data_IF_771828233803
#
_entry.id   IF_771828233803
#
_cell.length_a   1.000
_cell.length_b   1.000
_cell.length_c   1.000
_cell.angle_alpha   90.00
_cell.angle_beta   90.00
_cell.angle_gamma   90.00
#
_symmetry.space_group_name_H-M   'P 1'
#
loop_
_entity.id
_entity.type
_entity.pdbx_description
1 polymer ?
#
# COMPACT_ATOMS: atom_id res chain seq x y z
N UNK A 1 -22.89 -10.00 18.00
CA UNK A 1 -22.55 -10.61 16.08
C UNK A 1 -21.11 -9.79 16.47
N UNK A 2 -20.10 -11.04 16.42
CA UNK A 2 -19.24 -10.22 16.28
C UNK A 2 -18.69 -9.72 14.70
N UNK A 3 -18.02 -8.41 14.98
CA UNK A 3 -17.99 -7.60 13.69
C UNK A 3 -16.57 -7.84 12.62
N UNK A 4 -17.11 -9.03 11.76
CA UNK A 4 -15.87 -9.68 11.24
C UNK A 4 -14.91 -8.45 10.62
N UNK A 5 -13.36 -9.00 10.91
CA UNK A 5 -12.49 -7.89 10.11
C UNK A 5 -12.76 -7.04 8.86
N UNK A 6 -12.66 -5.80 9.22
CA UNK A 6 -12.84 -5.25 7.30
C UNK A 6 -11.39 -4.15 6.92
N UNK A 7 -11.22 -5.14 5.77
CA UNK A 7 -10.62 -4.69 4.65
C UNK A 7 -10.45 -3.15 3.93
N UNK A 8 -9.57 -2.18 3.55
CA UNK A 8 -10.12 -1.53 2.21
C UNK A 8 -8.76 -1.59 1.31
N UNK A 9 -8.72 -1.11 0.22
CA UNK A 9 -7.34 -1.13 -0.71
C UNK A 9 -8.05 0.47 -1.38
N UNK A 10 -6.79 0.81 -1.58
CA UNK A 10 -7.26 2.07 -2.54
C UNK A 10 -6.56 1.17 -3.87
N UNK A 11 -6.96 0.59 -4.90
CA UNK A 11 -6.50 0.23 -6.30
C UNK A 11 -7.05 0.28 -7.35
N UNK A 12 -6.58 -0.11 -8.55
CA UNK A 12 -7.26 0.47 -9.89
C UNK A 12 -7.97 0.20 -9.89
N UNK A 13 -9.23 0.57 -11.14
CA UNK A 13 -10.32 -0.59 -11.27
C UNK A 13 -10.15 -1.36 -12.13
N UNK A 14 -9.23 -2.19 -12.82
CA UNK A 14 -8.67 -3.74 -13.24
C UNK A 14 -8.80 -4.42 -12.13
N UNK A 15 -8.33 -3.86 -11.51
CA UNK A 15 -7.04 -4.77 -10.19
C UNK A 15 -6.39 -5.13 -10.20
N UNK A 16 -5.11 -4.71 -11.12
CA UNK A 16 -3.90 -5.46 -11.32
C UNK A 16 -3.36 -5.16 -10.25
N UNK A 17 -3.19 -4.24 -9.51
CA UNK A 17 -2.07 -3.54 -8.38
C UNK A 17 -2.58 -4.36 -7.25
N UNK A 18 -1.07 -4.72 -6.38
CA UNK A 18 -0.98 -5.93 -5.37
C UNK A 18 -2.05 -5.58 -4.38
N UNK A 19 -2.23 -4.03 -3.95
CA UNK A 19 -3.65 -3.88 -3.23
C UNK A 19 -5.04 -4.75 -3.33
N UNK A 20 -5.11 -4.75 -4.76
CA UNK A 20 -6.39 -5.16 -5.01
C UNK A 20 -6.38 -6.38 -5.51
N UNK A 21 -5.50 -6.97 -5.88
CA UNK A 21 -5.27 -8.55 -5.30
C UNK A 21 -5.18 -9.17 -3.99
N UNK A 22 -4.52 -8.49 -2.93
CA UNK A 22 -4.86 -8.56 -1.79
C UNK A 22 -6.36 -8.89 -1.08
N UNK A 23 -6.80 -7.85 -1.30
CA UNK A 23 -8.36 -7.87 -1.51
C UNK A 23 -9.37 -8.95 -1.91
N UNK A 24 -9.15 -8.98 -2.95
CA UNK A 24 -9.39 -10.06 -3.81
C UNK A 24 -9.01 -11.71 -3.01
N UNK A 25 -7.94 -11.64 -2.99
CA UNK A 25 -7.44 -12.76 -1.66
C UNK A 25 -8.52 -12.53 -0.02
N UNK A 26 -8.33 -11.54 0.14
CA UNK A 26 -9.24 -11.16 1.20
C UNK A 26 -10.52 -11.58 1.52
N UNK A 27 -11.40 -11.26 0.28
CA UNK A 27 -12.74 -11.51 0.26
C UNK A 27 -12.98 -12.90 -0.22
N UNK A 28 -12.11 -14.03 -0.57
CA UNK A 28 -12.17 -15.46 -1.01
C UNK A 28 -12.14 -16.00 0.08
N UNK A 29 -11.67 -15.46 1.11
CA UNK A 29 -11.45 -16.30 2.70
C UNK A 29 -12.66 -15.47 3.56
N UNK A 30 -13.30 -14.85 3.02
CA UNK A 30 -14.90 -14.55 3.64
C UNK A 30 -14.18 -12.96 4.67
N UNK A 31 -12.99 -12.30 4.58
CA UNK A 31 -13.73 -11.28 5.15
C UNK A 31 -13.90 -10.23 4.48
N UNK A 32 -14.50 -9.26 5.23
CA UNK A 32 -15.33 -8.41 4.32
C UNK A 32 -14.06 -7.57 3.78
N UNK A 33 -14.43 -7.27 2.47
CA UNK A 33 -13.68 -6.39 1.68
C UNK A 33 -13.79 -5.46 0.58
N UNK A 34 -13.20 -4.30 1.10
CA UNK A 34 -14.09 -3.13 -0.42
C UNK A 34 -12.68 -3.00 -1.19
N UNK A 35 -12.91 -1.96 -2.29
CA UNK A 35 -11.77 -1.52 -3.11
C UNK A 35 -12.05 -0.05 -3.56
N UNK A 36 -11.46 0.82 -3.59
CA UNK A 36 -11.69 2.34 -3.60
C UNK A 36 -11.05 2.82 -4.77
N UNK A 37 -12.04 2.99 -6.08
CA UNK A 37 -11.01 3.00 -7.62
C UNK A 37 -12.02 4.45 -8.07
N UNK A 38 -11.66 4.75 -9.26
CA UNK A 38 -11.98 5.43 -10.25
C UNK A 38 -13.70 4.81 -10.64
N UNK A 39 -14.96 5.46 -11.01
CA UNK A 39 -15.76 5.20 -11.17
C UNK A 39 -15.26 4.76 -12.75
N UNK A 40 -16.92 3.65 -13.03
CA UNK A 40 -16.51 3.07 -14.27
C UNK A 40 -16.43 4.23 -15.42
N UNK A 41 -15.75 4.32 -16.64
CA UNK A 41 -15.75 4.89 -17.34
C UNK A 41 -14.38 6.18 -16.94
N UNK A 42 -13.95 6.69 -15.82
CA UNK A 42 -13.00 7.81 -15.50
C UNK A 42 -11.88 6.75 -15.98
N UNK A 43 -11.35 8.27 -16.38
CA UNK A 43 -9.30 7.79 -16.09
C UNK A 43 -9.15 7.88 -15.06
N UNK A 44 -7.97 6.40 -14.45
CA UNK A 44 -7.51 6.84 -13.13
C UNK A 44 -6.84 7.14 -13.06
N UNK A 45 -5.97 7.68 -14.16
CA UNK A 45 -4.74 8.67 -13.55
C UNK A 45 -5.35 10.22 -13.08
N UNK A 46 -6.53 10.64 -13.70
CA UNK A 46 -7.19 11.54 -13.36
C UNK A 46 -8.40 12.32 -13.00
N UNK A 47 -9.34 10.41 -12.20
CA UNK A 47 -10.33 10.84 -11.95
C UNK A 47 -10.16 11.71 -10.65
N UNK A 48 -11.85 12.23 -10.49
CA UNK A 48 -12.02 13.33 -8.96
C UNK A 48 -11.87 12.83 -7.96
N UNK A 49 -10.96 12.41 -7.49
CA UNK A 49 -10.22 11.95 -6.14
C UNK A 49 -10.79 12.36 -5.19
N UNK A 50 -11.30 13.87 -5.58
CA UNK A 50 -11.79 14.99 -4.13
C UNK A 50 -13.32 14.80 -3.80
N UNK A 51 -13.70 13.85 -4.82
CA UNK A 51 -15.06 13.41 -4.65
C UNK A 51 -15.17 12.34 -3.72
N UNK A 52 -14.30 11.64 -3.20
CA UNK A 52 -14.37 10.42 -2.55
C UNK A 52 -14.53 10.44 -0.49
N UNK A 53 -15.73 10.03 -0.67
CA UNK A 53 -16.14 10.34 0.90
C UNK A 53 -14.94 9.36 1.81
N UNK A 54 -14.06 10.10 1.76
CA UNK A 54 -13.08 8.86 2.61
C UNK A 54 -13.65 8.15 4.14
N UNK A 55 -14.48 9.39 4.90
CA UNK A 55 -14.85 9.08 5.89
C UNK A 55 -16.16 7.89 6.03
N UNK A 56 -16.74 8.15 5.12
CA UNK A 56 -18.24 6.44 4.98
C UNK A 56 -17.25 5.52 4.10
N UNK A 57 -16.41 5.86 3.59
CA UNK A 57 -15.42 4.52 2.91
C UNK A 57 -14.98 4.12 4.08
N UNK A 58 -14.26 4.32 5.10
CA UNK A 58 -13.53 3.95 5.95
C UNK A 58 -14.15 3.73 7.19
N UNK A 59 -15.31 4.20 7.22
CA UNK A 59 -16.21 3.66 8.28
C UNK A 59 -16.17 2.05 8.87
N UNK A 60 -15.92 2.13 9.98
CA UNK A 60 -15.67 0.68 10.77
C UNK A 60 -14.74 -0.31 10.41
N UNK A 61 -13.91 0.31 8.98
CA UNK A 61 -12.52 -0.20 8.63
C UNK A 61 -11.61 -0.75 9.55
N UNK A 62 -10.40 -1.72 9.54
CA UNK A 62 -10.22 -1.45 10.49
C UNK A 62 -8.48 -2.19 10.00
N UNK A 63 -8.21 -2.04 8.67
CA UNK A 63 -7.10 -1.79 7.69
C UNK A 63 -7.32 -1.20 6.25
N UNK A 64 -6.60 -0.70 6.08
CA UNK A 64 -5.97 0.09 4.62
C UNK A 64 -5.33 0.04 3.93
N UNK A 65 -5.26 -0.72 2.77
CA UNK A 65 -3.99 -1.20 2.25
C UNK A 65 -3.77 -0.23 0.93
N UNK A 66 -2.77 -0.13 0.92
CA UNK A 66 -2.04 0.97 -0.34
C UNK A 66 -0.93 0.01 -0.92
N UNK A 67 -0.54 0.17 -2.12
CA UNK A 67 0.70 0.36 -3.09
C UNK A 67 1.50 1.39 -3.38
N UNK A 68 2.46 1.48 -3.08
CA UNK A 68 3.67 2.45 -3.41
C UNK A 68 3.51 2.55 -4.56
N UNK A 69 3.45 2.06 -6.06
CA UNK A 69 3.38 2.40 -7.42
C UNK A 69 2.10 3.18 -7.58
N UNK A 70 1.17 3.09 -6.56
CA UNK A 70 0.38 4.48 -6.36
C UNK A 70 0.62 5.61 -7.31
N UNK A 71 1.65 6.37 -6.09
CA UNK A 71 2.47 7.42 -6.10
C UNK A 71 2.64 7.78 -7.73
N UNK A 72 3.06 6.70 -9.02
CA UNK A 72 3.26 7.35 -10.37
C UNK A 72 2.47 6.80 -11.04
N UNK A 73 0.99 6.34 -10.60
CA UNK A 73 0.15 5.81 -11.28
C UNK A 73 -0.51 7.03 -12.00
N UNK A 74 -0.57 8.14 -11.51
CA UNK A 74 -1.00 9.53 -12.48
C UNK A 74 -1.03 11.05 -11.14
N UNK A 75 -1.56 11.68 -11.65
CA UNK A 75 -1.92 13.03 -10.41
C UNK A 75 -2.57 12.64 -9.20
N UNK A 76 -4.03 11.92 -9.31
CA UNK A 76 -5.30 11.76 -8.88
C UNK A 76 -5.10 10.14 -7.89
N UNK A 77 -4.06 9.53 -8.53
CA UNK A 77 -4.19 8.48 -7.44
C UNK A 77 -2.87 8.49 -6.71
N UNK A 78 -1.97 9.80 -6.94
CA UNK A 78 -0.60 10.08 -5.89
C UNK A 78 -1.60 10.20 -4.83
N UNK A 79 -2.67 11.45 -5.24
CA UNK A 79 -3.49 12.28 -4.51
C UNK A 79 -4.50 11.58 -3.29
N UNK A 80 -5.29 10.69 -4.07
CA UNK A 80 -5.78 9.74 -2.97
C UNK A 80 -4.89 8.70 -2.37
N UNK A 81 -3.50 8.17 -3.05
CA UNK A 81 -2.87 7.81 -2.26
C UNK A 81 -2.99 8.40 -0.81
N UNK A 82 -2.09 9.44 -1.22
CA UNK A 82 -1.87 10.40 -0.12
C UNK A 82 -3.10 11.01 1.09
N UNK A 83 -4.00 10.87 0.66
CA UNK A 83 -5.47 11.11 1.34
C UNK A 83 -6.10 10.29 2.44
N UNK A 84 -5.66 8.75 1.83
CA UNK A 84 -6.31 7.47 2.41
C UNK A 84 -5.20 7.26 3.49
N UNK A 85 -4.11 7.36 3.69
CA UNK A 85 -3.55 6.91 4.71
C UNK A 85 -3.75 8.06 6.26
N UNK A 86 -4.17 9.58 5.36
CA UNK A 86 -4.19 10.33 6.06
C UNK A 86 -5.80 10.13 7.01
N UNK A 87 -6.75 9.42 6.07
CA UNK A 87 -8.40 9.32 6.36
C UNK A 87 -8.27 8.14 7.39
N UNK A 88 -7.39 6.74 7.18
CA UNK A 88 -7.40 5.74 7.57
C UNK A 88 -6.93 6.26 9.34
N UNK A 89 -5.70 7.20 9.38
CA UNK A 89 -5.46 7.34 10.41
C UNK A 89 -6.31 8.50 11.54
N UNK A 90 -7.36 9.30 10.95
CA UNK A 90 -7.85 9.86 11.06
C UNK A 90 -9.44 8.86 11.95
N UNK A 91 -9.70 7.83 11.48
CA UNK A 91 -10.61 7.04 11.64
C UNK A 91 -10.35 5.94 12.33
N UNK A 92 -8.96 5.97 12.74
CA UNK A 92 -8.37 5.09 13.67
C UNK A 92 -8.11 3.57 12.77
N UNK A 93 -8.35 3.25 11.82
CA UNK A 93 -7.82 2.39 10.65
C UNK A 93 -6.20 2.13 10.68
N UNK A 94 -5.14 1.19 10.88
CA UNK A 94 -4.43 0.84 10.36
C UNK A 94 -3.72 0.54 9.15
N UNK A 95 -2.67 1.62 8.81
CA UNK A 95 -2.80 1.24 7.12
C UNK A 95 -1.43 0.44 6.94
N UNK A 96 -1.65 -0.16 6.04
CA UNK A 96 -0.91 -1.40 5.48
C UNK A 96 0.12 -0.94 3.98
N UNK A 97 1.16 -0.93 3.87
CA UNK A 97 2.16 -0.24 2.80
C UNK A 97 2.34 -1.59 2.47
N UNK A 98 2.36 -1.76 0.59
CA UNK A 98 3.26 -2.73 0.09
C UNK A 98 3.97 -1.93 -0.85
N UNK A 99 5.23 -2.21 -0.86
CA UNK A 99 6.16 -1.38 -1.47
C UNK A 99 6.19 -2.60 -2.88
N UNK A 100 5.72 -2.23 -4.30
CA UNK A 100 5.57 -2.83 -5.16
C UNK A 100 6.91 -2.18 -5.96
N UNK A 101 7.08 -2.48 -7.55
CA UNK A 101 7.96 -1.68 -8.16
C UNK A 101 6.42 -0.69 -9.01
N UNK A 102 7.41 0.60 -9.13
CA UNK A 102 6.48 1.11 -10.18
C UNK A 102 6.87 0.29 -11.59
N UNK A 103 5.79 1.42 -12.53
CA UNK A 103 5.74 0.59 -13.74
C UNK A 103 7.17 1.07 -14.80
N UNK A 104 7.53 2.53 -14.65
CA UNK A 104 8.73 2.66 -14.56
C UNK A 104 9.63 2.54 -13.47
N UNK A 105 10.90 1.28 -13.41
CA UNK A 105 11.57 1.47 -12.75
C UNK A 105 12.88 2.22 -12.15
N UNK A 106 12.50 2.99 -13.18
CA UNK A 106 13.86 4.43 -12.70
C UNK A 106 13.22 5.23 -11.46
N UNK A 107 11.96 5.28 -11.32
CA UNK A 107 11.38 5.77 -10.54
C UNK A 107 10.59 5.23 -9.28
N UNK A 108 11.66 4.11 -8.76
CA UNK A 108 11.51 3.37 -7.47
C UNK A 108 12.37 4.71 -6.29
N UNK A 109 13.07 4.94 -6.98
CA UNK A 109 14.41 5.94 -5.68
C UNK A 109 13.25 6.85 -5.41
N UNK A 110 12.43 7.81 -6.09
CA UNK A 110 11.10 8.74 -5.58
C UNK A 110 9.92 7.78 -4.93
N UNK A 111 9.48 7.10 -5.65
CA UNK A 111 8.51 5.89 -4.85
C UNK A 111 8.83 5.94 -3.10
N UNK A 112 9.83 5.58 -3.36
CA UNK A 112 10.67 4.99 -2.01
C UNK A 112 10.72 6.30 -1.31
N UNK A 113 11.36 7.51 -1.69
CA UNK A 113 11.19 8.67 -0.80
C UNK A 113 9.75 9.36 -0.13
N UNK A 114 8.74 8.71 -1.07
CA UNK A 114 7.34 8.93 -0.49
C UNK A 114 6.71 8.42 0.15
N UNK A 115 7.05 6.65 0.08
CA UNK A 115 6.96 6.23 1.53
C UNK A 115 7.58 6.11 2.70
N UNK A 116 8.64 7.14 3.00
CA UNK A 116 9.51 7.44 3.81
C UNK A 116 9.15 8.57 4.80
N UNK A 117 8.40 9.52 3.89
CA UNK A 117 7.56 10.73 4.29
C UNK A 117 6.47 10.28 5.13
N UNK A 118 5.58 8.67 4.62
CA UNK A 118 4.30 8.65 5.51
C UNK A 118 4.88 7.22 6.60
N UNK A 119 6.26 7.49 7.14
CA UNK A 119 6.54 6.14 7.59
C UNK A 119 5.73 6.14 9.28
N UNK A 120 5.09 7.32 9.91
CA UNK A 120 4.00 7.59 10.96
C UNK A 120 3.13 7.28 10.88
N UNK A 121 2.74 6.84 9.71
CA UNK A 121 1.11 6.52 9.27
C UNK A 121 1.09 4.99 9.08
N UNK A 122 2.00 4.37 8.94
CA UNK A 122 2.30 2.83 8.11
C UNK A 122 2.84 2.07 9.83
N UNK A 123 1.71 1.18 9.67
CA UNK A 123 1.92 -0.17 10.75
C UNK A 123 2.25 -1.35 10.55
N UNK A 124 1.92 -1.49 9.15
CA UNK A 124 2.79 -2.58 8.10
C UNK A 124 3.13 -2.57 6.43
N UNK A 125 4.58 -2.68 6.92
CA UNK A 125 5.05 -2.46 5.20
C UNK A 125 5.79 -3.55 4.70
N UNK A 126 5.64 -4.01 3.86
CA UNK A 126 5.68 -5.30 3.05
C UNK A 126 6.46 -4.89 1.95
N UNK A 127 7.49 -5.47 1.77
CA UNK A 127 8.32 -5.31 -0.22
C UNK A 127 8.02 -6.73 -0.73
N UNK A 128 7.82 -6.29 -1.68
CA UNK A 128 7.92 -7.31 -3.22
C UNK A 128 8.93 -8.00 -3.42
N UNK A 129 9.51 -9.00 -3.41
CA UNK A 129 10.94 -9.48 -3.94
C UNK A 129 11.55 -8.67 -4.86
N UNK A 130 11.36 -8.09 -6.07
CA UNK A 130 12.02 -6.69 -7.04
C UNK A 130 12.13 -5.96 -6.37
N UNK A 131 11.07 -5.34 -5.56
CA UNK A 131 10.81 -4.18 -4.91
C UNK A 131 12.57 -3.82 -3.51
N UNK A 132 12.26 -4.75 -3.07
CA UNK A 132 13.25 -5.45 -2.08
C UNK A 132 14.48 -5.53 -2.45
N UNK A 133 15.24 -6.20 -3.67
CA UNK A 133 16.08 -6.14 -4.03
C UNK A 133 16.37 -4.36 -4.58
N UNK A 134 15.85 -3.70 -5.06
CA UNK A 134 16.00 -2.68 -5.64
C UNK A 134 16.34 -1.55 -4.66
N UNK A 135 15.44 -1.61 -3.96
CA UNK A 135 15.55 -0.62 -2.96
C UNK A 135 17.15 -0.87 -1.52
N UNK A 136 17.17 -2.12 -1.60
CA UNK A 136 18.20 -2.44 -0.48
C UNK A 136 19.80 -2.30 -1.33
N UNK A 137 19.71 -2.26 -2.26
CA UNK A 137 20.77 -1.65 -3.38
C UNK A 137 20.98 -0.68 -3.44
N UNK A 138 19.72 0.45 -3.37
CA UNK A 138 20.22 2.22 -2.97
C UNK A 138 20.57 2.19 -2.49
N UNK A 139 19.99 1.67 -0.72
CA UNK A 139 20.46 1.61 0.27
C UNK A 139 21.90 1.11 0.35
N UNK A 140 22.40 0.84 -0.18
CA UNK A 140 23.75 0.46 -0.21
C UNK A 140 23.62 -1.22 1.53
N UNK A 141 23.13 -2.38 0.96
CA UNK A 141 22.38 -3.11 2.03
C UNK A 141 22.01 -3.85 1.01
N UNK A 142 22.02 -5.40 1.93
CA UNK A 142 21.35 -6.29 1.25
C UNK A 142 19.61 -6.70 2.07
N UNK A 143 19.03 -7.73 1.82
CA UNK A 143 17.54 -7.43 2.23
C UNK A 143 17.40 -7.64 3.46
N UNK A 144 17.82 -8.67 4.20
CA UNK A 144 18.15 -9.19 5.75
C UNK A 144 17.92 -8.20 6.98
N UNK A 145 19.16 -7.39 6.41
CA UNK A 145 19.93 -6.02 7.22
C UNK A 145 19.33 -5.24 6.96
N UNK A 146 18.75 -4.62 5.22
CA UNK A 146 18.14 -3.63 4.95
C UNK A 146 16.79 -3.71 5.78
N UNK A 147 15.82 -4.57 6.03
CA UNK A 147 14.33 -4.38 6.48
C UNK A 147 14.96 -4.33 8.27
N UNK A 148 15.73 -4.93 8.64
CA UNK A 148 16.12 -4.68 9.92
C UNK A 148 16.50 -3.16 10.17
N UNK A 149 17.35 -2.47 9.90
CA UNK A 149 17.56 -1.39 9.76
C UNK A 149 16.33 -0.39 9.51
N UNK A 150 15.34 -1.02 8.31
CA UNK A 150 14.22 -0.14 8.11
C UNK A 150 13.46 -0.24 9.24
N UNK A 151 13.28 -1.04 10.06
CA UNK A 151 12.11 -1.48 11.05
C UNK A 151 12.95 -0.42 12.29
N UNK A 152 14.03 -0.04 12.63
CA UNK A 152 15.22 0.47 13.14
C UNK A 152 14.96 1.77 13.39
N UNK A 153 14.46 2.44 12.10
CA UNK A 153 14.70 3.79 12.02
C UNK A 153 13.74 4.44 12.28
N UNK A 154 12.76 3.52 11.32
CA UNK A 154 11.44 4.08 11.39
C UNK A 154 10.55 3.69 12.44
N UNK A 155 10.85 2.77 13.16
CA UNK A 155 10.05 2.40 14.47
C UNK A 155 8.66 1.80 13.77
N UNK A 156 8.01 1.39 12.67
CA UNK A 156 7.46 0.54 11.66
C UNK A 156 7.26 -0.72 12.69
N UNK A 157 5.97 -1.27 13.29
CA UNK A 157 5.42 -2.31 14.13
C UNK A 157 5.81 -3.52 13.88
N UNK A 158 5.42 -3.86 11.93
CA UNK A 158 6.17 -4.60 10.89
C UNK A 158 6.15 -4.61 10.01
N UNK A 159 7.89 -4.80 9.73
CA UNK A 159 8.92 -4.62 8.18
C UNK A 159 9.07 -6.15 7.78
N UNK A 160 8.44 -6.60 6.30
CA UNK A 160 8.81 -7.50 6.17
C UNK A 160 8.53 -7.56 4.77
N UNK A 161 9.62 -8.62 4.20
CA UNK A 161 9.59 -8.83 2.74
C UNK A 161 9.52 -9.98 2.03
N UNK A 162 9.37 -10.47 0.95
CA UNK A 162 9.18 -11.57 0.22
C UNK A 162 10.61 -11.57 -0.59
N UNK A 163 11.48 -12.51 -0.35
CA UNK A 163 12.55 -13.35 -1.22
C UNK A 163 12.32 -14.59 -2.17
N UNK A 164 12.40 -14.42 -3.06
CA UNK A 164 12.10 -16.01 -3.98
C UNK A 164 13.71 -16.63 -3.46
N UNK A 165 14.42 -16.50 -3.47
CA UNK A 165 15.47 -16.84 -2.88
C UNK A 165 15.40 -18.31 -1.62
N UNK A 166 14.58 -17.07 -0.79
CA UNK A 166 14.13 -18.02 0.73
C UNK A 166 12.66 -18.58 1.05
N UNK A 167 12.47 -18.89 -0.13
CA UNK A 167 11.62 -20.13 -0.63
C UNK A 167 12.09 -21.45 -0.18
N UNK A 168 12.61 -21.39 0.98
CA UNK A 168 12.50 -22.52 2.08
C UNK A 168 11.34 -23.22 2.47
N UNK A 169 10.97 -24.36 2.03
CA UNK A 169 9.53 -25.24 2.62
C UNK A 169 9.71 -25.08 3.65
#
# INVERSE_FOLDING_TARGET
>A
MEQGVRMIALGDPEGSDKASQLIAIASSLGLRSSIITSNPGENFESFNHGAIDWKEKMAMAHWVVNTASMVTAGPSPAMAWSASMTFAELEGCRNVMIVDMPSDPESISMVWGQVIEKVRQIHVLFFTSDSLHAISKLEGSDGSDFLSRVREKTMIPLVCGYSESDSCA
#
